data_IF_694687827744
#
_entry.id   IF_694687827744
#
_cell.length_a   1.000
_cell.length_b   1.000
_cell.length_c   1.000
_cell.angle_alpha   90.00
_cell.angle_beta   90.00
_cell.angle_gamma   90.00
#
_symmetry.space_group_name_H-M   'P 1'
#
loop_
_entity.id
_entity.type
_entity.pdbx_description
1 polymer ?
#
# COMPACT_ATOMS: atom_id res chain seq x y z
N UNK A 1 -13.17 9.47 -14.05
CA UNK A 1 -13.96 9.55 -12.33
C UNK A 1 -15.61 8.09 -12.70
N UNK A 2 -15.57 8.20 -14.61
CA UNK A 2 -17.08 7.25 -14.97
C UNK A 2 -16.30 5.69 -15.12
N UNK A 3 -15.87 5.10 -14.84
CA UNK A 3 -15.61 3.77 -14.53
C UNK A 3 -15.99 2.78 -14.05
N UNK A 4 -16.05 3.07 -12.03
CA UNK A 4 -16.89 2.74 -11.38
C UNK A 4 -18.35 2.35 -11.12
N UNK A 5 -18.69 3.64 -12.12
CA UNK A 5 -20.20 3.60 -12.27
C UNK A 5 -20.65 2.47 -13.48
N UNK A 6 -20.21 2.68 -14.47
CA UNK A 6 -20.69 1.89 -15.60
C UNK A 6 -20.45 -0.21 -14.97
N UNK A 7 -19.27 -0.53 -14.20
CA UNK A 7 -18.77 -1.80 -13.49
C UNK A 7 -20.37 -1.57 -12.58
N UNK A 8 -20.42 -0.91 -12.15
CA UNK A 8 -21.97 -1.61 -10.63
C UNK A 8 -23.00 -1.24 -11.74
N UNK A 9 -23.34 -0.50 -12.72
CA UNK A 9 -24.65 -0.95 -13.32
C UNK A 9 -25.13 -2.34 -13.82
N UNK A 10 -23.64 -2.90 -14.51
CA UNK A 10 -23.09 -3.84 -15.04
C UNK A 10 -23.46 -5.06 -15.11
N UNK A 11 -22.94 -4.80 -13.22
CA UNK A 11 -23.03 -5.82 -12.16
C UNK A 11 -24.83 -6.35 -11.63
N UNK A 12 -25.03 -5.33 -11.36
CA UNK A 12 -26.78 -5.12 -10.97
C UNK A 12 -27.48 -5.76 -12.21
N UNK A 13 -27.47 -5.40 -13.53
CA UNK A 13 -28.18 -5.81 -14.52
C UNK A 13 -28.19 -6.97 -15.44
N UNK A 14 -26.73 -7.20 -15.03
CA UNK A 14 -26.40 -8.94 -15.71
C UNK A 14 -26.37 -9.73 -14.33
N UNK A 15 -24.55 -9.38 -13.78
CA UNK A 15 -24.62 -10.84 -12.70
C UNK A 15 -25.54 -11.04 -11.65
N UNK A 16 -26.64 -9.86 -10.83
CA UNK A 16 -27.27 -9.96 -10.10
C UNK A 16 -28.30 -10.61 -10.52
N UNK A 17 -29.13 -10.48 -11.63
CA UNK A 17 -30.05 -10.76 -12.64
C UNK A 17 -29.43 -12.69 -12.40
N UNK A 18 -28.76 -13.34 -13.26
CA UNK A 18 -28.03 -14.67 -13.29
C UNK A 18 -28.45 -15.49 -11.60
N UNK A 19 -27.34 -14.48 -11.03
CA UNK A 19 -27.63 -14.94 -9.08
C UNK A 19 -28.79 -14.61 -8.67
N UNK A 20 -29.72 -14.12 -9.06
CA UNK A 20 -31.17 -14.51 -8.56
C UNK A 20 -31.88 -15.40 -8.90
N UNK A 21 -31.68 -16.35 -9.88
CA UNK A 21 -32.12 -17.34 -10.63
C UNK A 21 -31.19 -18.69 -10.08
N UNK A 22 -30.62 -18.40 -9.21
CA UNK A 22 -29.50 -19.52 -9.05
C UNK A 22 -29.40 -19.42 -7.68
N UNK A 23 -29.14 -21.27 -7.21
CA UNK A 23 -28.90 -21.12 -5.85
C UNK A 23 -27.51 -20.90 -4.83
N UNK A 24 -27.62 -20.26 -4.18
CA UNK A 24 -25.77 -19.72 -3.53
C UNK A 24 -26.26 -20.22 -2.23
N UNK A 25 -25.55 -21.19 -1.64
CA UNK A 25 -25.48 -21.86 -0.59
C UNK A 25 -24.73 -21.05 0.43
N UNK A 26 -23.72 -20.26 0.20
CA UNK A 26 -22.38 -19.59 0.97
C UNK A 26 -21.94 -18.36 0.10
N UNK A 27 -21.31 -17.67 0.99
CA UNK A 27 -20.64 -16.55 0.55
C UNK A 27 -19.34 -16.80 -0.63
N UNK A 28 -18.67 -17.73 -0.23
CA UNK A 28 -17.85 -18.48 -1.20
C UNK A 28 -17.99 -18.91 -2.69
N UNK A 29 -19.24 -19.39 -2.49
CA UNK A 29 -20.23 -19.66 -3.65
C UNK A 29 -20.35 -18.55 -4.86
N UNK A 30 -21.11 -17.63 -3.53
CA UNK A 30 -21.32 -16.23 -4.63
C UNK A 30 -19.78 -15.97 -5.05
N UNK A 31 -18.54 -16.01 -4.70
CA UNK A 31 -17.15 -15.14 -4.68
C UNK A 31 -16.92 -16.26 -5.88
N UNK A 32 -16.93 -17.26 -5.81
CA UNK A 32 -16.64 -17.90 -7.35
C UNK A 32 -17.35 -17.89 -8.40
N UNK A 33 -18.54 -18.02 -7.98
CA UNK A 33 -19.27 -17.52 -9.26
C UNK A 33 -19.11 -15.95 -9.57
N UNK A 34 -19.37 -14.91 -8.86
CA UNK A 34 -18.56 -13.57 -9.19
C UNK A 34 -17.29 -13.37 -10.13
N UNK A 35 -16.36 -14.25 -9.69
CA UNK A 35 -14.90 -14.76 -10.50
C UNK A 35 -14.90 -14.81 -12.04
N UNK A 36 -15.99 -16.25 -11.76
CA UNK A 36 -16.23 -16.47 -13.00
C UNK A 36 -16.64 -16.20 -13.86
N UNK A 37 -18.08 -14.96 -13.45
CA UNK A 37 -18.52 -14.39 -14.42
C UNK A 37 -18.27 -12.76 -14.94
N UNK A 38 -17.29 -12.40 -13.66
CA UNK A 38 -16.02 -11.34 -14.37
C UNK A 38 -15.17 -11.74 -15.51
N UNK A 39 -14.61 -12.99 -15.08
CA UNK A 39 -13.60 -13.32 -16.09
C UNK A 39 -14.05 -13.97 -17.61
N UNK A 40 -15.32 -14.66 -17.49
CA UNK A 40 -15.47 -15.30 -18.47
C UNK A 40 -16.87 -14.23 -19.69
N UNK A 41 -17.22 -13.05 -18.78
CA UNK A 41 -18.27 -12.25 -19.58
C UNK A 41 -17.50 -11.00 -19.02
N UNK A 42 -17.57 -10.08 -17.94
CA UNK A 42 -17.33 -8.67 -18.33
C UNK A 42 -15.40 -8.51 -19.16
N UNK A 43 -14.81 -9.06 -18.76
CA UNK A 43 -14.01 -9.08 -19.45
C UNK A 43 -13.10 -9.49 -21.13
N UNK A 44 -14.48 -10.19 -21.38
CA UNK A 44 -14.51 -10.47 -22.50
C UNK A 44 -15.19 -9.94 -23.43
N UNK A 45 -16.29 -8.94 -23.03
CA UNK A 45 -17.14 -7.92 -23.79
C UNK A 45 -16.51 -6.82 -24.24
N UNK A 46 -16.65 -6.21 -25.52
CA UNK A 46 -16.31 -5.25 -25.97
C UNK A 46 -16.92 -4.25 -25.29
N UNK A 47 -16.75 -2.72 -24.83
CA UNK A 47 -16.97 -1.74 -24.30
C UNK A 47 -17.37 -1.12 -24.85
N UNK A 48 -18.68 -0.66 -25.31
CA UNK A 48 -19.15 0.87 -25.85
C UNK A 48 -18.25 2.00 -25.72
N UNK A 49 -17.76 2.61 -24.50
CA UNK A 49 -16.80 3.26 -24.61
C UNK A 49 -15.43 3.48 -24.75
N UNK A 50 -14.75 2.39 -25.29
CA UNK A 50 -13.60 1.74 -25.45
C UNK A 50 -13.19 1.16 -27.00
N UNK A 51 -14.00 0.80 -27.44
CA UNK A 51 -14.31 -0.29 -28.50
C UNK A 51 -13.72 -1.56 -28.69
N UNK A 52 -13.03 -1.62 -27.29
CA UNK A 52 -11.86 -2.58 -27.04
C UNK A 52 -12.13 -3.66 -25.41
N UNK A 53 -12.23 -4.78 -25.33
CA UNK A 53 -12.38 -5.07 -24.46
C UNK A 53 -11.39 -4.97 -23.00
N UNK A 54 -11.79 -4.97 -21.87
CA UNK A 54 -11.32 -4.72 -20.47
C UNK A 54 -9.93 -5.57 -20.81
N UNK A 55 -9.94 -6.77 -21.09
CA UNK A 55 -8.49 -7.64 -21.21
C UNK A 55 -8.14 -7.39 -22.08
N UNK A 56 -8.41 -7.44 -23.58
CA UNK A 56 -7.42 -6.59 -24.04
C UNK A 56 -6.28 -5.27 -23.80
N UNK A 57 -7.39 -4.35 -23.38
CA UNK A 57 -6.48 -2.89 -22.98
C UNK A 57 -6.09 -3.04 -21.83
N UNK A 58 -6.09 -3.88 -21.04
CA UNK A 58 -5.45 -4.22 -19.84
C UNK A 58 -4.19 -5.16 -19.35
N UNK A 59 -4.51 -6.00 -20.68
CA UNK A 59 -2.81 -7.49 -21.12
C UNK A 59 -1.93 -6.51 -21.42
N UNK A 60 -1.78 -5.48 -21.48
CA UNK A 60 -0.80 -4.17 -21.85
C UNK A 60 -0.26 -4.12 -20.63
N UNK A 61 1.08 -4.90 -20.29
CA UNK A 61 1.35 -4.70 -19.16
C UNK A 61 2.00 -3.58 -18.28
N UNK A 62 1.58 -2.25 -17.85
CA UNK A 62 2.23 -1.23 -17.59
C UNK A 62 4.00 -1.20 -17.17
N UNK A 63 4.59 -0.45 -17.63
CA UNK A 63 6.02 -0.68 -17.06
C UNK A 63 6.08 -0.35 -15.89
N UNK A 64 6.48 -1.52 -14.97
CA UNK A 64 6.26 -1.80 -13.36
C UNK A 64 7.49 -1.11 -13.18
N UNK A 65 8.03 -0.13 -12.13
CA UNK A 65 8.60 1.05 -11.84
C UNK A 65 9.93 -0.18 -11.16
N UNK A 66 10.50 0.39 -10.81
CA UNK A 66 12.14 0.13 -10.11
C UNK A 66 11.55 -0.44 -8.62
N UNK A 67 11.76 -1.75 -8.24
CA UNK A 67 11.46 -2.09 -6.77
C UNK A 67 11.99 -0.92 -5.68
N UNK A 68 13.43 -0.40 -5.87
CA UNK A 68 13.28 1.20 -5.18
C UNK A 68 12.53 2.24 -5.11
N UNK A 69 12.01 2.14 -6.09
CA UNK A 69 10.48 3.46 -6.26
C UNK A 69 9.59 3.30 -5.40
N UNK A 70 9.38 1.23 -5.41
CA UNK A 70 8.07 0.93 -5.10
C UNK A 70 8.41 1.09 -3.35
N UNK A 71 9.46 0.41 -2.87
CA UNK A 71 9.44 0.18 -1.78
C UNK A 71 9.58 1.77 -0.32
N UNK A 72 10.41 2.47 -1.47
CA UNK A 72 10.16 4.28 -0.92
C UNK A 72 8.76 4.67 -0.85
N UNK A 73 7.71 4.29 -1.76
CA UNK A 73 6.26 4.62 -1.64
C UNK A 73 5.30 3.93 -0.29
N UNK A 74 6.10 2.43 0.16
CA UNK A 74 6.09 2.14 2.00
C UNK A 74 6.14 2.23 2.40
N UNK A 75 7.73 3.49 2.72
CA UNK A 75 8.20 4.10 3.86
C UNK A 75 6.85 4.83 4.54
N UNK A 76 7.58 4.58 5.72
CA UNK A 76 6.72 5.60 7.09
C UNK A 76 7.09 6.91 7.03
N UNK A 77 6.57 8.00 7.12
CA UNK A 77 7.12 9.14 8.17
C UNK A 77 6.60 9.96 9.05
N UNK A 78 7.78 10.01 9.94
CA UNK A 78 7.40 10.75 10.95
C UNK A 78 8.01 12.26 11.39
N UNK A 79 7.66 12.74 11.51
CA UNK A 79 8.16 14.33 11.98
C UNK A 79 8.59 14.47 13.51
N UNK A 80 9.53 14.48 14.02
CA UNK A 80 9.97 14.98 15.24
C UNK A 80 11.01 16.25 15.18
N UNK A 81 11.22 16.96 16.46
CA UNK A 81 11.98 17.68 16.62
C UNK A 81 13.27 17.18 17.29
N UNK A 82 14.82 17.55 17.02
CA UNK A 82 15.57 17.52 17.05
C UNK A 82 16.47 18.15 18.52
N UNK A 83 16.50 16.90 19.69
CA UNK A 83 17.02 17.80 21.04
C UNK A 83 18.35 18.30 20.97
N UNK A 84 18.95 19.10 22.04
CA UNK A 84 19.65 19.65 22.15
C UNK A 84 20.96 18.87 21.82
N UNK A 85 20.89 17.35 22.69
CA UNK A 85 22.08 16.44 22.44
C UNK A 85 22.23 15.86 20.66
N UNK A 86 21.44 16.07 19.54
CA UNK A 86 21.44 15.81 18.27
C UNK A 86 20.58 14.03 18.19
N UNK A 87 19.79 13.76 19.05
CA UNK A 87 19.38 12.98 19.48
C UNK A 87 17.31 13.32 18.86
N UNK A 88 17.31 12.16 18.51
CA UNK A 88 15.70 11.94 18.22
C UNK A 88 15.05 10.59 18.74
N UNK A 89 13.44 10.93 19.47
CA UNK A 89 13.19 9.98 20.09
C UNK A 89 11.61 9.49 19.27
N UNK A 90 11.62 8.16 19.01
CA UNK A 90 10.49 7.40 17.73
C UNK A 90 9.87 6.48 18.14
N UNK A 91 9.05 5.99 18.78
CA UNK A 91 8.15 4.36 19.17
C UNK A 91 9.00 3.86 20.65
N UNK A 92 9.88 4.51 21.46
CA UNK A 92 10.27 4.02 22.58
C UNK A 92 12.06 4.02 22.15
N UNK A 93 12.56 4.19 21.06
CA UNK A 93 13.66 3.83 20.88
C UNK A 93 14.20 5.95 20.53
N UNK A 94 15.97 5.42 20.63
CA UNK A 94 16.37 6.91 20.26
C UNK A 94 17.76 7.06 19.74
N UNK A 95 17.45 8.16 18.57
CA UNK A 95 18.41 7.80 17.51
C UNK A 95 19.26 9.21 17.52
N UNK A 96 20.37 8.75 17.37
CA UNK A 96 21.67 10.04 16.81
C UNK A 96 21.43 10.56 15.26
N UNK A 97 21.44 11.88 15.58
CA UNK A 97 21.16 12.52 14.15
C UNK A 97 22.34 13.54 13.98
N UNK A 98 22.81 13.97 12.80
CA UNK A 98 23.49 15.37 12.62
C UNK A 98 23.34 16.24 13.48
N UNK A 99 24.55 16.58 14.11
CA UNK A 99 24.34 18.17 14.98
C UNK A 99 23.96 19.15 14.34
N UNK A 100 24.14 19.83 13.06
CA UNK A 100 23.95 20.56 12.14
C UNK A 100 21.77 20.64 11.92
N UNK A 101 21.60 19.40 12.51
CA UNK A 101 19.42 19.40 12.64
C UNK A 101 19.55 19.84 13.78
N UNK A 102 20.21 20.08 15.48
CA UNK A 102 19.69 20.52 16.74
C UNK A 102 18.64 21.42 16.09
N UNK A 103 17.60 21.45 17.60
CA UNK A 103 16.48 22.35 17.38
C UNK A 103 15.59 22.72 15.95
N UNK A 104 16.32 21.50 14.57
CA UNK A 104 15.28 21.48 13.41
C UNK A 104 14.41 20.47 13.96
N UNK A 105 13.13 20.73 13.11
CA UNK A 105 11.99 20.14 12.60
C UNK A 105 12.30 18.81 11.20
N UNK A 106 12.69 17.78 11.71
CA UNK A 106 13.35 16.79 10.76
C UNK A 106 11.93 15.63 10.19
N UNK A 107 12.06 15.43 9.08
CA UNK A 107 11.09 14.11 8.66
C UNK A 107 11.84 12.46 9.05
N UNK A 108 11.62 11.82 9.99
CA UNK A 108 12.05 10.26 9.90
C UNK A 108 11.27 9.60 9.64
N UNK A 109 12.15 9.01 8.34
CA UNK A 109 11.61 7.79 7.24
C UNK A 109 12.30 6.42 7.30
N UNK A 110 11.19 5.65 7.53
CA UNK A 110 11.48 4.22 8.13
C UNK A 110 11.01 3.26 7.59
N UNK A 111 11.11 1.76 7.60
CA UNK A 111 10.36 0.87 7.05
C UNK A 111 9.00 0.49 8.23
N UNK A 112 7.57 0.73 8.63
CA UNK A 112 7.41 -0.10 9.65
C UNK A 112 7.82 -1.15 10.40
N UNK A 113 8.29 -2.16 9.81
CA UNK A 113 8.58 -3.38 9.82
C UNK A 113 9.80 -3.47 10.61
N UNK A 114 11.03 -2.69 10.26
CA UNK A 114 11.88 -2.54 10.51
C UNK A 114 12.17 -1.29 10.89
N UNK A 115 12.68 -0.58 12.41
CA UNK A 115 13.03 0.18 12.96
C UNK A 115 14.39 0.72 13.23
N UNK A 116 15.49 -0.41 12.76
CA UNK A 116 16.49 -0.37 13.10
C UNK A 116 17.27 0.79 11.87
N UNK A 117 16.77 0.88 11.32
CA UNK A 117 17.46 2.06 10.04
C UNK A 117 16.75 2.94 9.21
N UNK A 118 16.65 4.17 10.38
CA UNK A 118 16.14 5.46 9.53
C UNK A 118 16.71 6.10 9.28
N UNK A 119 15.96 6.91 7.63
CA UNK A 119 16.61 7.72 7.03
C UNK A 119 16.16 9.35 7.29
N UNK A 120 17.06 10.19 7.66
CA UNK A 120 16.53 11.94 8.20
C UNK A 120 15.98 12.95 7.06
N UNK A 121 15.08 12.83 6.71
CA UNK A 121 15.19 14.19 5.79
C UNK A 121 14.51 15.50 6.41
N UNK A 122 15.52 16.57 6.08
CA UNK A 122 14.85 17.68 6.23
C UNK A 122 14.61 18.80 4.97
N UNK A 123 13.81 19.46 4.97
CA UNK A 123 13.04 20.69 3.85
C UNK A 123 13.00 19.13 2.19
N UNK A 124 12.63 18.27 3.10
CA UNK A 124 12.16 17.42 1.48
C UNK A 124 13.86 16.73 0.84
N UNK A 125 14.93 17.03 1.87
CA UNK A 125 16.26 16.61 1.24
C UNK A 125 16.79 15.23 2.23
N UNK A 126 17.29 14.44 1.70
CA UNK A 126 18.10 13.41 2.51
C UNK A 126 19.22 14.10 3.33
N UNK A 127 19.16 13.56 4.51
CA UNK A 127 20.34 14.16 5.50
C UNK A 127 21.14 12.55 6.23
N UNK A 128 21.08 11.79 5.40
CA UNK A 128 21.56 10.47 5.94
C UNK A 128 21.02 9.73 7.00
N UNK A 129 21.31 8.58 7.55
CA UNK A 129 20.65 7.42 8.36
C UNK A 129 21.03 8.49 9.70
N UNK A 130 19.87 8.07 10.58
CA UNK A 130 20.07 7.88 12.00
C UNK A 130 20.71 7.18 12.72
N UNK A 131 21.72 6.87 13.20
CA UNK A 131 22.45 6.34 14.73
C UNK A 131 22.09 5.59 15.82
N UNK A 132 21.55 4.29 15.92
CA UNK A 132 20.94 3.86 16.80
C UNK A 132 21.52 3.99 18.18
N UNK A 133 21.03 4.96 19.05
CA UNK A 133 21.38 5.48 20.45
C UNK A 133 20.91 4.27 21.14
N UNK A 134 19.82 3.91 21.14
CA UNK A 134 18.83 3.30 22.37
C UNK A 134 17.83 2.21 21.61
N UNK A 135 18.06 0.97 21.24
CA UNK A 135 16.72 0.24 20.38
C UNK A 135 15.75 -0.79 21.48
N UNK A 136 14.37 -0.22 21.79
CA UNK A 136 13.75 -1.37 22.55
C UNK A 136 12.71 -1.82 21.61
N UNK A 137 12.38 -1.05 20.50
CA UNK A 137 11.39 -2.04 19.61
C UNK A 137 12.05 -2.26 18.48
N UNK A 138 11.99 -3.54 17.74
CA UNK A 138 12.00 -3.51 15.72
C UNK A 138 11.28 -3.00 15.64
N UNK A 139 9.64 -2.56 15.36
CA UNK A 139 8.47 -2.66 14.63
C UNK A 139 7.77 -1.63 14.86
N UNK A 140 7.27 -0.82 14.33
CA UNK A 140 6.09 -0.22 14.48
C UNK A 140 4.88 -0.38 15.32
N UNK A 141 4.40 0.22 16.38
CA UNK A 141 3.16 -0.56 17.42
C UNK A 141 1.90 -0.42 16.43
N UNK A 142 1.87 -0.07 15.36
CA UNK A 142 0.66 -0.80 14.58
C UNK A 142 0.91 -1.65 13.56
N UNK A 143 1.97 -2.44 13.42
CA UNK A 143 2.21 -3.43 12.63
C UNK A 143 1.69 -5.09 12.96
N UNK A 144 0.27 -4.85 12.28
CA UNK A 144 0.53 -6.32 12.27
C UNK A 144 1.10 -7.24 11.83
N UNK A 145 1.22 -8.01 12.78
CA UNK A 145 2.34 -9.40 12.88
C UNK A 145 1.27 -10.00 11.99
N UNK A 146 1.69 -10.44 10.52
CA UNK A 146 0.83 -11.43 9.48
C UNK A 146 1.71 -12.76 9.55
N UNK A 147 1.50 -13.56 10.21
CA UNK A 147 2.15 -15.02 10.51
C UNK A 147 1.24 -15.45 8.95
N UNK A 148 2.78 -16.10 8.56
CA UNK A 148 1.79 -16.60 7.03
C UNK A 148 1.36 -17.59 7.32
N UNK A 149 -0.21 -17.62 7.33
CA UNK A 149 -0.70 -18.79 6.84
C UNK A 149 -0.56 -19.73 6.09
N UNK A 150 0.46 -21.07 6.41
CA UNK A 150 0.86 -22.03 5.57
C UNK A 150 -0.15 -22.31 4.70
N UNK A 151 -0.54 -22.02 2.90
CA UNK A 151 -1.07 -22.84 2.22
C UNK A 151 -0.63 -24.36 1.98
#
# INVERSE_FOLDING_TARGET
MEKLSVFSSTVRDQFLVEVAHSDISSLEVLEERFQGWVEQVYHRRIHSETGQTPLERFSILPKIPDLSLVREAFLFSESRTVTKTATVSLYGNDYEVDQALVGRKVDLVFDPFDLSAINVRYMDRDFGKAVIHKISRHSHPMTIAHSPETI
#
